data_IF_530259499056
#
_entry.id   IF_530259499056
#
_cell.length_a   1.000
_cell.length_b   1.000
_cell.length_c   1.000
_cell.angle_alpha   90.00
_cell.angle_beta   90.00
_cell.angle_gamma   90.00
#
_symmetry.space_group_name_H-M   'P 1'
#
loop_
_entity.id
_entity.type
_entity.pdbx_description
1 polymer ?
#
# COMPACT_ATOMS: atom_id res chain seq x y z
N UNK A 1 24.50 -14.66 5.06
CA UNK A 1 22.60 -14.64 4.40
C UNK A 1 22.01 -13.09 3.81
N UNK A 2 22.69 -12.73 3.09
CA UNK A 2 21.85 -11.47 2.31
C UNK A 2 20.69 -11.08 1.63
N UNK A 3 19.75 -11.49 2.75
CA UNK A 3 18.53 -10.92 2.24
C UNK A 3 18.42 -9.57 1.84
N UNK A 4 19.43 -9.24 0.74
CA UNK A 4 19.03 -7.17 0.31
C UNK A 4 18.53 -7.22 -0.67
N UNK A 5 17.26 -7.44 -1.19
CA UNK A 5 16.79 -7.45 -2.19
C UNK A 5 15.62 -6.46 -1.93
N UNK A 6 15.82 -4.73 -2.61
CA UNK A 6 14.46 -4.24 -2.01
C UNK A 6 13.67 -4.87 -3.35
N UNK A 7 11.92 -5.06 -2.58
CA UNK A 7 11.02 -5.36 -3.08
C UNK A 7 11.37 -4.73 -4.13
N UNK A 8 10.63 -5.48 -5.57
CA UNK A 8 10.34 -4.93 -6.78
C UNK A 8 9.74 -4.15 -7.44
N UNK A 9 9.83 -3.02 -7.70
CA UNK A 9 8.30 -2.17 -7.96
C UNK A 9 7.16 -2.33 -8.37
N UNK A 10 7.04 -3.73 -8.77
CA UNK A 10 5.81 -4.39 -9.51
C UNK A 10 5.21 -5.18 -8.25
N UNK A 11 6.14 -5.81 -7.90
CA UNK A 11 5.98 -6.88 -5.81
C UNK A 11 5.09 -5.02 -5.26
N UNK A 12 5.77 -3.73 -4.93
CA UNK A 12 5.19 -3.18 -4.68
C UNK A 12 3.52 -2.43 -5.13
N UNK A 13 3.95 -2.30 -6.29
CA UNK A 13 2.37 -2.09 -7.48
C UNK A 13 0.99 -2.94 -7.09
N UNK A 14 1.44 -4.25 -7.19
CA UNK A 14 0.73 -5.74 -6.80
C UNK A 14 -0.20 -5.65 -5.63
N UNK A 15 0.87 -5.16 -4.38
CA UNK A 15 0.02 -5.19 -3.40
C UNK A 15 -0.38 -3.58 -3.19
N UNK A 16 -0.26 -2.69 -3.74
CA UNK A 16 -1.17 -1.20 -3.66
C UNK A 16 -2.61 -2.21 -4.44
N UNK A 17 -2.51 -2.57 -5.47
CA UNK A 17 -3.91 -3.12 -6.44
C UNK A 17 -4.54 -3.73 -5.95
N UNK A 18 -4.01 -4.68 -4.99
CA UNK A 18 -4.32 -5.77 -4.10
C UNK A 18 -5.57 -5.31 -3.04
N UNK A 19 -4.81 -3.80 -2.37
CA UNK A 19 -5.07 -3.54 -1.50
C UNK A 19 -6.28 -2.74 -2.01
N UNK A 20 -6.31 -2.11 -3.02
CA UNK A 20 -7.42 -0.83 -3.41
C UNK A 20 -9.13 -2.30 -3.84
N UNK A 21 -8.72 -3.28 -4.35
CA UNK A 21 -9.57 -3.87 -4.78
C UNK A 21 -10.08 -4.62 -3.19
N UNK A 22 -9.33 -4.94 -2.49
CA UNK A 22 -10.08 -5.33 -0.77
C UNK A 22 -10.64 -4.25 -0.21
N UNK A 23 -10.20 -2.81 -0.53
CA UNK A 23 -11.07 -1.86 -0.03
C UNK A 23 -12.85 -1.78 -0.90
N UNK A 24 -12.13 -2.18 -1.93
CA UNK A 24 -13.39 -1.57 -2.86
C UNK A 24 -14.64 -2.80 -2.92
N UNK A 25 -13.96 -3.83 -2.08
CA UNK A 25 -14.81 -5.19 -1.68
C UNK A 25 -15.42 -4.59 -0.49
N UNK A 26 -14.33 -4.18 0.56
CA UNK A 26 -15.33 -3.78 1.94
C UNK A 26 -16.23 -2.69 1.69
N UNK A 27 -15.97 -1.41 0.99
CA UNK A 27 -17.22 -0.82 0.94
C UNK A 27 -18.33 -0.66 0.17
N UNK A 28 -18.29 -2.57 -0.97
CA UNK A 28 -19.46 -2.55 -0.91
C UNK A 28 -20.61 -3.78 -0.39
N UNK A 29 -19.58 -4.12 1.05
CA UNK A 29 -20.19 -4.99 1.62
C UNK A 29 -20.40 -4.68 3.17
N UNK A 30 -20.23 -3.34 3.68
CA UNK A 30 -19.68 -3.10 4.98
C UNK A 30 -20.42 -1.55 4.40
N UNK A 31 -21.27 -1.39 5.59
CA UNK A 31 -22.01 -0.12 6.06
C UNK A 31 -20.79 0.91 6.19
N UNK A 32 -20.97 2.45 5.45
CA UNK A 32 -19.71 3.01 5.45
C UNK A 32 -19.84 3.82 7.24
N UNK A 33 -19.31 3.17 8.27
CA UNK A 33 -19.45 3.76 9.21
C UNK A 33 -17.63 4.30 9.67
N UNK A 34 -17.78 5.24 10.44
CA UNK A 34 -16.91 6.42 10.39
C UNK A 34 -15.34 5.55 11.03
N UNK A 35 -15.77 4.41 11.88
CA UNK A 35 -14.58 3.81 11.92
C UNK A 35 -14.16 2.68 11.17
N UNK A 36 -14.72 2.59 10.12
CA UNK A 36 -14.34 1.29 8.65
C UNK A 36 -13.60 2.90 7.93
N UNK A 37 -13.85 4.02 7.73
CA UNK A 37 -13.02 4.63 6.95
C UNK A 37 -11.65 5.15 7.46
N UNK A 38 -11.99 5.44 8.96
CA UNK A 38 -10.58 5.60 9.16
C UNK A 38 -9.96 4.13 9.81
N UNK A 39 -10.49 3.19 9.92
CA UNK A 39 -9.54 2.02 9.75
C UNK A 39 -8.74 1.71 8.19
N UNK A 40 -9.39 1.89 7.32
CA UNK A 40 -8.99 1.82 5.78
C UNK A 40 -8.24 3.10 5.52
N UNK A 41 -8.37 4.51 6.02
CA UNK A 41 -7.29 5.68 5.99
C UNK A 41 -5.83 4.86 6.54
N UNK A 42 -5.74 4.27 8.00
CA UNK A 42 -4.76 3.77 8.30
C UNK A 42 -4.00 2.53 7.57
N UNK A 43 -4.56 2.07 7.05
CA UNK A 43 -4.23 0.64 6.15
C UNK A 43 -3.48 1.11 5.17
N UNK A 44 -3.94 2.42 4.47
CA UNK A 44 -3.55 3.21 3.49
C UNK A 44 -2.70 3.54 3.41
N UNK A 45 -1.73 3.92 4.56
CA UNK A 45 -0.30 5.04 4.99
C UNK A 45 0.19 3.65 5.15
N UNK A 46 0.13 2.21 5.83
CA UNK A 46 0.82 1.46 5.82
C UNK A 46 0.99 1.03 4.52
N UNK A 47 0.16 0.60 3.71
CA UNK A 47 0.73 0.34 2.28
C UNK A 47 1.17 1.25 1.54
N UNK A 48 1.11 2.27 1.84
CA UNK A 48 1.56 3.61 0.81
C UNK A 48 3.20 4.11 1.29
N UNK A 49 3.33 3.57 2.53
CA UNK A 49 4.78 3.97 3.48
C UNK A 49 5.61 3.40 2.31
N UNK A 50 5.89 1.69 1.73
CA UNK A 50 6.92 0.93 1.18
C UNK A 50 7.19 1.86 -0.20
N UNK A 51 6.07 2.58 -0.78
CA UNK A 51 5.78 3.13 -2.18
C UNK A 51 6.65 4.40 -2.21
N UNK A 52 6.75 5.45 -1.38
CA UNK A 52 6.96 6.33 -1.58
C UNK A 52 8.85 6.48 -0.78
N UNK A 53 8.94 5.49 -0.14
CA UNK A 53 10.07 5.02 0.38
C UNK A 53 11.20 4.39 -1.19
N UNK A 54 10.59 3.59 -1.55
CA UNK A 54 10.63 3.05 -3.30
C UNK A 54 10.86 4.55 -4.05
N UNK A 55 10.04 5.28 -4.32
CA UNK A 55 9.99 6.52 -5.66
C UNK A 55 11.20 7.28 -5.07
N UNK A 56 11.61 7.32 -3.42
CA UNK A 56 12.68 8.81 -2.79
C UNK A 56 13.93 7.91 -3.41
N UNK A 57 13.85 6.67 -3.08
CA UNK A 57 15.42 5.73 -3.55
C UNK A 57 15.88 5.83 -4.49
N UNK A 58 14.84 5.64 -5.27
CA UNK A 58 15.10 5.94 -6.96
C UNK A 58 15.95 7.56 -7.37
N UNK A 59 14.79 8.33 -7.11
CA UNK A 59 15.14 9.31 -7.11
C UNK A 59 16.47 10.00 -6.85
N UNK A 60 17.30 9.69 -6.07
CA UNK A 60 17.99 9.93 -5.15
C UNK A 60 19.39 9.00 -5.92
N UNK A 61 19.22 8.46 -6.89
CA UNK A 61 20.29 7.33 -7.31
C UNK A 61 20.18 8.21 -8.57
N UNK A 62 22.24 8.90 -8.69
CA UNK A 62 22.30 9.61 -9.94
C UNK A 62 22.22 8.74 -11.09
#
# INVERSE_FOLDING_TARGET
>A
MAYKRPLSNTQIACIILLWVVMVGWILSRVPLDGFVVLTILMSGIIVFYPVVKSLKERKGRP
#
